data_IF_049167148467
#
_entry.id   IF_049167148467
#
_cell.length_a   1.000
_cell.length_b   1.000
_cell.length_c   1.000
_cell.angle_alpha   90.00
_cell.angle_beta   90.00
_cell.angle_gamma   90.00
#
_symmetry.space_group_name_H-M   'P 1'
#
loop_
_entity.id
_entity.type
_entity.pdbx_description
1 polymer ?
#
# COMPACT_ATOMS: atom_id res chain seq x y z
N UNK A 1 31.43 -34.98 -38.74
CA UNK A 1 30.00 -34.99 -37.55
C UNK A 1 30.12 -34.59 -36.44
N UNK A 2 30.79 -34.01 -36.01
CA UNK A 2 31.31 -33.00 -34.96
C UNK A 2 30.72 -31.42 -35.24
N UNK A 3 30.38 -31.03 -36.43
CA UNK A 3 29.71 -29.60 -36.89
C UNK A 3 28.27 -30.17 -36.80
N UNK A 4 27.67 -31.11 -37.31
CA UNK A 4 26.34 -31.41 -37.11
C UNK A 4 25.57 -31.66 -35.39
N UNK A 5 26.74 -32.03 -34.67
CA UNK A 5 26.18 -31.97 -33.33
C UNK A 5 26.23 -30.90 -32.87
N UNK A 6 27.16 -29.88 -33.25
CA UNK A 6 27.37 -28.57 -32.89
C UNK A 6 25.88 -27.78 -33.38
N UNK A 7 25.85 -27.69 -34.15
CA UNK A 7 24.34 -26.85 -34.49
C UNK A 7 23.54 -27.88 -34.07
N UNK A 8 23.16 -28.87 -33.99
CA UNK A 8 22.18 -29.70 -33.25
C UNK A 8 21.74 -28.92 -31.65
N UNK A 9 22.91 -28.77 -31.21
CA UNK A 9 23.00 -28.66 -29.69
C UNK A 9 22.74 -26.82 -29.83
N UNK A 10 23.04 -25.92 -30.90
CA UNK A 10 22.71 -24.35 -30.76
C UNK A 10 21.39 -24.68 -30.89
N UNK A 11 20.53 -25.37 -31.98
CA UNK A 11 19.31 -25.48 -32.28
C UNK A 11 18.87 -25.87 -31.48
N UNK A 12 18.62 -26.91 -30.13
CA UNK A 12 17.97 -27.00 -29.33
C UNK A 12 18.04 -26.15 -28.30
N UNK A 13 19.25 -25.20 -27.96
CA UNK A 13 19.62 -24.56 -26.98
C UNK A 13 18.75 -23.36 -27.66
N UNK A 14 18.27 -22.48 -28.78
CA UNK A 14 17.90 -21.71 -28.78
C UNK A 14 16.10 -21.90 -28.87
N UNK A 15 15.84 -22.81 -29.18
CA UNK A 15 14.51 -23.66 -29.21
C UNK A 15 13.89 -23.41 -27.76
N UNK A 16 14.94 -23.95 -26.79
CA UNK A 16 14.04 -24.13 -25.38
C UNK A 16 13.84 -22.52 -24.84
N UNK A 17 15.38 -21.32 -24.93
CA UNK A 17 15.61 -20.19 -24.73
C UNK A 17 13.38 -19.75 -25.86
N UNK A 18 13.25 -19.72 -26.76
CA UNK A 18 12.03 -19.20 -27.78
C UNK A 18 11.14 -19.63 -26.87
N UNK A 19 10.76 -20.92 -26.32
CA UNK A 19 9.64 -21.53 -25.77
C UNK A 19 9.57 -20.81 -24.11
N UNK A 20 11.07 -20.39 -23.41
CA UNK A 20 10.38 -20.07 -22.11
C UNK A 20 10.34 -18.07 -22.17
N UNK A 21 11.18 -17.72 -23.25
CA UNK A 21 10.80 -16.67 -23.80
C UNK A 21 9.49 -16.16 -24.16
N UNK A 22 8.64 -17.13 -25.01
CA UNK A 22 7.27 -16.77 -25.65
C UNK A 22 5.72 -18.11 -24.91
N UNK A 23 6.21 -18.26 -23.27
CA UNK A 23 5.26 -18.58 -22.60
C UNK A 23 3.95 -17.65 -22.71
N UNK A 24 2.96 -18.17 -22.85
CA UNK A 24 1.50 -16.96 -22.95
C UNK A 24 1.15 -16.70 -21.92
N UNK A 25 0.94 -15.69 -20.87
CA UNK A 25 0.79 -15.25 -19.89
C UNK A 25 -0.28 -15.58 -19.37
N UNK A 26 -1.77 -16.14 -20.23
CA UNK A 26 -2.81 -17.23 -19.77
C UNK A 26 -2.61 -18.08 -19.31
N UNK A 27 -1.93 -19.08 -19.83
CA UNK A 27 -1.16 -20.64 -18.84
C UNK A 27 -0.81 -20.28 -17.65
N UNK A 28 -0.50 -19.54 -17.17
CA UNK A 28 -0.10 -19.28 -15.43
C UNK A 28 -1.35 -18.33 -15.29
N UNK A 29 -1.91 -17.14 -15.66
CA UNK A 29 -3.01 -16.65 -15.12
C UNK A 29 -3.99 -17.57 -14.44
N UNK A 30 -4.53 -18.33 -15.69
CA UNK A 30 -5.90 -19.06 -15.54
C UNK A 30 -5.54 -19.81 -14.23
N UNK A 31 -4.30 -20.51 -13.96
CA UNK A 31 -3.98 -21.32 -12.55
C UNK A 31 -4.01 -20.55 -11.39
N UNK A 32 -3.97 -19.31 -11.31
CA UNK A 32 -4.01 -18.13 -10.42
C UNK A 32 -5.60 -18.05 -10.18
N UNK A 33 -6.30 -17.86 -11.33
CA UNK A 33 -7.87 -17.87 -11.43
C UNK A 33 -8.47 -18.68 -10.80
N UNK A 34 -8.38 -20.21 -10.05
CA UNK A 34 -8.87 -21.38 -10.02
C UNK A 34 -9.50 -20.89 -8.54
N UNK A 35 -8.96 -19.60 -7.30
CA UNK A 35 -9.20 -19.66 -6.30
C UNK A 35 -10.12 -18.90 -6.19
N UNK A 36 -11.48 -18.96 -5.56
CA UNK A 36 -12.74 -18.08 -5.16
C UNK A 36 -12.10 -16.30 -5.01
N UNK A 37 -10.93 -16.14 -4.40
CA UNK A 37 -10.29 -15.07 -3.74
C UNK A 37 -10.25 -14.01 -4.94
N UNK A 38 -9.57 -15.00 -6.11
CA UNK A 38 -8.89 -14.16 -7.46
C UNK A 38 -9.50 -14.55 -8.30
N UNK A 39 -10.07 -13.32 -9.43
CA UNK A 39 -10.56 -13.55 -10.46
C UNK A 39 -9.64 -12.52 -11.39
N UNK A 40 -9.10 -13.14 -12.80
CA UNK A 40 -8.59 -12.23 -13.33
C UNK A 40 -9.32 -12.39 -15.06
N UNK A 41 -9.17 -11.22 -15.82
CA UNK A 41 -10.31 -11.66 -17.03
C UNK A 41 -9.09 -10.47 -18.07
N UNK A 42 -9.22 -11.17 -19.58
CA UNK A 42 -8.83 -10.43 -20.57
C UNK A 42 -7.28 -10.00 -20.23
N UNK A 43 -6.55 -11.45 -20.24
CA UNK A 43 -4.96 -11.88 -20.02
C UNK A 43 -4.67 -11.69 -21.27
N UNK A 44 -3.54 -11.15 -21.59
CA UNK A 44 -3.03 -10.85 -22.86
C UNK A 44 -1.13 -10.29 -22.80
N UNK A 45 -0.39 -11.10 -23.94
CA UNK A 45 1.12 -10.93 -23.81
C UNK A 45 1.66 -12.36 -22.97
N UNK A 46 2.61 -12.34 -22.57
CA UNK A 46 3.51 -12.80 -21.79
C UNK A 46 3.52 -12.74 -20.39
N UNK A 47 4.00 -14.30 -20.07
CA UNK A 47 4.41 -14.27 -18.35
C UNK A 47 5.70 -13.05 -18.11
N UNK A 48 6.37 -12.54 -19.37
CA UNK A 48 7.31 -11.81 -19.16
C UNK A 48 6.92 -10.36 -19.16
N UNK A 49 6.06 -10.01 -20.31
CA UNK A 49 5.44 -8.67 -20.32
C UNK A 49 4.03 -8.63 -20.53
N UNK A 50 3.32 -7.96 -19.64
CA UNK A 50 1.74 -8.65 -20.18
C UNK A 50 0.78 -7.92 -19.64
N UNK A 51 -0.63 -7.69 -19.47
CA UNK A 51 -1.52 -7.19 -19.28
C UNK A 51 -2.84 -7.65 -18.77
N UNK A 52 -3.71 -7.60 -18.23
CA UNK A 52 -5.50 -7.69 -17.69
C UNK A 52 -5.97 -7.03 -17.98
N UNK A 53 -7.07 -7.05 -18.46
CA UNK A 53 -8.29 -5.76 -18.40
C UNK A 53 -8.61 -5.69 -16.82
N UNK A 54 -8.69 -6.62 -16.15
CA UNK A 54 -9.42 -6.85 -14.55
C UNK A 54 -8.96 -8.13 -14.17
N UNK A 55 -8.49 -7.29 -12.77
CA UNK A 55 -8.26 -8.13 -11.41
C UNK A 55 -9.45 -8.36 -10.85
N UNK A 56 -10.29 -9.11 -9.97
CA UNK A 56 -10.99 -8.97 -9.00
C UNK A 56 -10.78 -9.96 -7.85
N UNK A 57 -10.64 -8.98 -6.99
CA UNK A 57 -10.60 -9.37 -5.76
C UNK A 57 -11.04 -9.89 -4.43
N UNK A 58 -11.26 -10.80 -3.86
CA UNK A 58 -12.60 -11.30 -3.22
C UNK A 58 -14.16 -10.49 -3.91
N UNK A 59 -14.46 -10.50 -4.93
CA UNK A 59 -14.94 -10.19 -5.60
C UNK A 59 -15.20 -8.77 -5.92
N UNK A 60 -14.30 -8.04 -5.72
CA UNK A 60 -14.33 -6.75 -5.88
C UNK A 60 -13.50 -6.17 -6.97
N UNK A 61 -13.77 -5.32 -7.73
CA UNK A 61 -13.10 -4.99 -9.14
C UNK A 61 -11.59 -4.12 -8.88
N UNK A 62 -10.70 -4.58 -8.69
CA UNK A 62 -9.62 -3.68 -8.36
C UNK A 62 -8.80 -3.55 -9.99
N UNK A 63 -9.88 -3.47 -10.59
CA UNK A 63 -9.20 -2.55 -12.10
C UNK A 63 -7.86 -3.62 -12.94
N UNK A 64 -7.59 -2.81 -13.91
CA UNK A 64 -6.24 -3.58 -14.54
C UNK A 64 -5.12 -3.90 -14.23
N UNK A 65 -4.26 -4.41 -14.83
CA UNK A 65 -3.40 -4.75 -14.16
C UNK A 65 -2.29 -4.86 -15.25
N UNK A 66 -1.18 -4.63 -15.11
CA UNK A 66 0.09 -4.66 -16.10
C UNK A 66 1.36 -4.93 -15.00
N UNK A 67 2.21 -6.15 -16.11
CA UNK A 67 3.55 -6.66 -15.11
C UNK A 67 4.56 -6.68 -16.68
N UNK A 68 5.71 -6.10 -15.91
CA UNK A 68 6.88 -6.38 -16.88
C UNK A 68 7.83 -6.64 -16.00
N UNK A 69 8.08 -7.73 -15.90
CA UNK A 69 9.63 -8.82 -15.39
C UNK A 69 11.26 -8.12 -16.17
N UNK A 70 11.89 -7.68 -15.29
CA UNK A 70 13.36 -7.03 -15.22
C UNK A 70 13.74 -7.64 -15.48
N UNK A 71 14.04 -8.11 -17.23
CA UNK A 71 15.15 -9.41 -17.15
C UNK A 71 16.47 -9.22 -16.92
N UNK A 72 16.49 -7.74 -16.84
CA UNK A 72 18.23 -7.14 -16.91
C UNK A 72 18.37 -7.24 -15.11
N UNK A 73 17.50 -7.29 -14.68
CA UNK A 73 17.56 -8.02 -12.79
C UNK A 73 18.22 -9.17 -13.01
N UNK A 74 18.07 -10.35 -13.98
CA UNK A 74 18.10 -11.68 -13.09
C UNK A 74 19.97 -12.03 -13.70
N UNK A 75 20.16 -10.99 -14.03
CA UNK A 75 21.99 -11.11 -14.27
C UNK A 75 22.51 -10.61 -12.78
N UNK A 76 21.47 -9.81 -11.90
CA UNK A 76 22.32 -9.51 -10.42
C UNK A 76 21.50 -10.69 -9.57
N UNK A 77 21.21 -11.77 -10.02
CA UNK A 77 20.49 -12.71 -9.38
C UNK A 77 18.70 -11.97 -8.62
N UNK A 78 18.43 -11.46 -9.02
CA UNK A 78 17.16 -10.43 -8.46
C UNK A 78 15.95 -10.81 -9.46
N UNK A 79 15.17 -11.61 -8.85
CA UNK A 79 13.35 -11.62 -9.97
C UNK A 79 13.09 -10.28 -9.48
N UNK A 80 12.77 -9.32 -10.61
CA UNK A 80 12.06 -8.10 -10.16
C UNK A 80 10.81 -7.95 -11.15
N UNK A 81 9.82 -7.66 -10.88
CA UNK A 81 8.72 -7.46 -11.75
C UNK A 81 7.71 -5.85 -10.93
N UNK A 82 8.30 -5.25 -12.61
CA UNK A 82 7.36 -3.56 -12.64
C UNK A 82 6.10 -4.06 -12.66
N UNK A 83 5.06 -3.74 -11.85
CA UNK A 83 4.13 -3.58 -11.70
C UNK A 83 2.93 -2.58 -11.68
N UNK A 84 1.67 -2.52 -11.92
CA UNK A 84 0.76 -1.35 -11.94
C UNK A 84 -0.68 -1.70 -12.54
N UNK A 85 -1.18 -1.08 -11.58
CA UNK A 85 -2.87 -1.39 -11.63
C UNK A 85 -3.72 -0.46 -10.82
N UNK A 86 -4.71 -0.80 -11.30
CA UNK A 86 -6.20 0.10 -10.34
C UNK A 86 -6.79 1.36 -11.29
N UNK A 87 -6.71 0.85 -12.51
CA UNK A 87 -7.30 1.40 -14.20
C UNK A 87 -8.99 1.09 -14.16
N UNK A 88 -9.76 1.60 -13.49
CA UNK A 88 -10.95 0.98 -14.28
C UNK A 88 -11.27 0.44 -12.71
N UNK A 89 -10.87 0.91 -11.17
CA UNK A 89 -11.15 0.10 -10.44
C UNK A 89 -12.21 0.61 -9.54
N UNK A 90 -13.12 -0.23 -8.88
CA UNK A 90 -14.65 0.18 -8.26
C UNK A 90 -14.25 1.05 -7.11
N UNK A 91 -12.84 0.23 -6.35
CA UNK A 91 -12.75 0.57 -5.42
C UNK A 91 -11.53 2.19 -5.28
N UNK A 92 -11.26 2.45 -6.14
CA UNK A 92 -10.86 3.66 -6.52
C UNK A 92 -9.30 3.69 -6.00
N UNK A 93 -8.60 2.30 -6.09
CA UNK A 93 -7.58 1.59 -5.80
C UNK A 93 -6.51 1.75 -6.98
N UNK A 94 -5.56 2.60 -6.59
CA UNK A 94 -4.63 2.31 -7.73
C UNK A 94 -3.02 2.53 -7.45
N UNK A 95 -2.03 1.65 -8.14
CA UNK A 95 -0.76 1.84 -7.70
C UNK A 95 0.01 1.37 -8.43
N UNK A 96 1.55 1.48 -8.06
CA UNK A 96 2.33 0.82 -8.96
C UNK A 96 3.81 0.74 -8.11
N UNK A 97 4.57 0.01 -8.97
CA UNK A 97 5.46 -0.02 -8.11
C UNK A 97 6.95 -1.56 -8.66
N UNK A 98 7.91 -1.84 -8.03
CA UNK A 98 8.87 -2.81 -8.25
C UNK A 98 8.83 -3.97 -7.19
N UNK A 99 8.69 -4.55 -7.27
CA UNK A 99 8.45 -5.96 -6.16
C UNK A 99 9.66 -7.19 -6.61
N UNK A 100 10.28 -7.66 -5.82
CA UNK A 100 11.34 -8.85 -6.66
C UNK A 100 11.82 -9.37 -5.15
N UNK A 101 12.27 -10.45 -5.26
CA UNK A 101 12.91 -11.40 -4.64
C UNK A 101 14.32 -11.31 -4.77
N UNK A 102 15.21 -11.15 -4.16
CA UNK A 102 17.43 -10.91 -4.72
C UNK A 102 17.57 -12.21 -3.28
N UNK A 103 18.80 -12.65 -3.36
CA UNK A 103 19.32 -13.10 -2.18
C UNK A 103 19.02 -12.84 -0.68
N UNK A 104 18.69 -11.88 -0.63
CA UNK A 104 18.27 -11.14 0.80
C UNK A 104 16.33 -12.02 1.15
N UNK A 105 15.58 -11.98 0.60
CA UNK A 105 14.33 -12.42 0.59
C UNK A 105 13.90 -11.15 -0.16
N UNK A 106 12.09 -11.29 -0.48
CA UNK A 106 11.51 -10.66 -0.51
C UNK A 106 11.49 -8.78 -0.73
N UNK A 107 11.37 -8.09 -1.33
CA UNK A 107 11.79 -6.70 -1.23
C UNK A 107 10.75 -5.98 -2.21
N UNK A 108 10.21 -4.50 -2.24
CA UNK A 108 9.90 -3.86 -2.44
C UNK A 108 10.83 -2.69 -2.78
N UNK A 109 10.56 -1.85 -4.55
CA UNK A 109 11.08 -0.51 -4.55
C UNK A 109 10.01 0.41 -4.83
N UNK A 110 10.16 1.47 -4.65
CA UNK A 110 9.28 2.89 -5.92
C UNK A 110 7.97 2.32 -6.01
N UNK A 111 7.27 1.82 -4.45
CA UNK A 111 5.97 1.41 -4.53
C UNK A 111 4.85 2.55 -3.77
N UNK A 112 4.14 2.96 -5.11
CA UNK A 112 3.03 4.18 -4.47
C UNK A 112 2.03 3.40 -4.93
N UNK A 113 0.74 3.20 -4.02
CA UNK A 113 -1.01 3.00 -3.51
C UNK A 113 -1.64 4.28 -3.20
N UNK A 114 -2.50 4.35 -3.52
CA UNK A 114 -3.34 5.29 -3.70
C UNK A 114 -4.91 4.81 -3.56
N UNK A 115 -5.47 5.00 -2.14
CA UNK A 115 -6.60 4.64 -2.62
C UNK A 115 -7.40 5.77 -1.70
N UNK A 116 -9.11 6.18 -2.22
CA UNK A 116 -9.91 6.49 -2.17
C UNK A 116 -10.34 6.57 -0.49
N UNK A 117 -10.30 7.47 0.74
CA UNK A 117 -10.35 7.33 2.21
C UNK A 117 -11.82 7.18 2.68
N UNK A 118 -13.03 7.08 1.68
CA UNK A 118 -14.32 7.28 1.60
C UNK A 118 -14.53 5.20 1.89
N UNK A 119 -13.44 4.62 1.37
CA UNK A 119 -13.38 2.94 1.14
C UNK A 119 -12.51 2.35 2.10
N UNK A 120 -11.63 3.14 3.04
CA UNK A 120 -10.93 2.54 4.34
C UNK A 120 -12.10 2.60 5.63
N UNK A 121 -12.89 3.55 5.06
CA UNK A 121 -14.32 3.38 6.42
C UNK A 121 -14.55 2.25 6.83
N UNK A 122 -14.73 1.03 5.75
CA UNK A 122 -15.09 -0.23 6.18
C UNK A 122 -14.29 -0.91 7.14
N UNK A 123 -12.80 -0.26 6.72
CA UNK A 123 -11.75 -1.41 7.60
C UNK A 123 -11.68 -1.30 9.06
N UNK A 124 -12.61 0.06 9.55
CA UNK A 124 -12.52 0.09 10.88
C UNK A 124 -13.92 0.18 11.46
N UNK A 125 -14.31 -0.75 12.59
CA UNK A 125 -15.68 -0.34 12.97
C UNK A 125 -15.92 0.56 13.48
N UNK A 126 -16.16 1.74 13.51
CA UNK A 126 -16.11 3.04 14.46
C UNK A 126 -17.59 2.95 15.08
N UNK A 127 -17.66 3.24 16.13
CA UNK A 127 -18.94 3.04 17.00
C UNK A 127 -20.69 4.24 16.49
N UNK A 128 -19.25 5.40 15.78
CA UNK A 128 -20.48 6.41 14.93
C UNK A 128 -19.88 6.49 13.43
N UNK A 129 -21.72 7.08 12.86
CA UNK A 129 -21.36 7.05 11.21
C UNK A 129 -20.54 7.92 10.92
N UNK A 130 -19.11 7.47 10.93
CA UNK A 130 -17.92 8.86 10.30
C UNK A 130 -17.25 8.60 8.81
N UNK A 131 -17.48 9.63 7.93
CA UNK A 131 -17.15 9.37 6.52
C UNK A 131 -15.74 9.96 6.67
N UNK A 132 -15.06 9.33 5.92
CA UNK A 132 -13.27 10.06 5.06
C UNK A 132 -13.35 10.39 3.84
N UNK A 133 -13.12 11.51 3.52
CA UNK A 133 -12.81 11.81 2.64
C UNK A 133 -11.55 12.04 1.98
N UNK A 134 -11.20 12.78 0.58
CA UNK A 134 -10.05 12.68 0.33
C UNK A 134 -9.23 11.47 -0.16
N UNK A 135 -7.91 11.62 -0.88
CA UNK A 135 -7.41 10.48 -1.55
C UNK A 135 -6.02 10.16 -0.28
N UNK A 136 -5.69 9.05 -0.01
CA UNK A 136 -4.79 8.55 0.76
C UNK A 136 -3.72 7.57 -0.06
N UNK A 137 -2.59 8.35 -0.06
CA UNK A 137 -1.31 7.59 -1.08
C UNK A 137 -0.41 7.42 -0.09
N UNK A 138 0.02 6.16 0.07
CA UNK A 138 1.65 5.11 0.47
C UNK A 138 2.30 5.18 -0.31
N UNK A 139 3.77 5.94 0.11
CA UNK A 139 4.45 6.15 -1.10
C UNK A 139 5.49 4.94 -0.15
N UNK A 140 6.69 4.26 -1.06
CA UNK A 140 7.57 3.48 -0.21
C UNK A 140 8.67 3.27 -1.01
N UNK A 141 9.51 4.48 -0.48
CA UNK A 141 11.44 4.59 -1.40
C UNK A 141 11.85 2.86 -1.40
N UNK A 142 11.63 2.72 -0.18
CA UNK A 142 12.73 0.91 -0.21
C UNK A 142 11.65 0.01 0.66
N UNK A 143 11.70 -0.98 0.71
CA UNK A 143 11.48 -2.15 1.73
C UNK A 143 11.41 -3.49 1.47
N UNK A 144 12.38 -4.01 2.51
CA UNK A 144 13.06 -5.14 3.05
C UNK A 144 11.93 -5.96 3.69
N UNK A 145 11.82 -7.85 3.25
CA UNK A 145 10.96 -8.36 4.21
C UNK A 145 11.80 -9.11 5.09
N UNK A 146 11.77 -9.29 6.10
CA UNK A 146 12.68 -10.19 7.08
C UNK A 146 10.92 -10.44 8.20
N UNK A 147 11.10 -11.88 8.63
CA UNK A 147 10.08 -11.98 9.71
C UNK A 147 10.57 -11.22 11.18
N UNK A 148 9.18 -10.69 11.67
CA UNK A 148 8.08 -11.10 11.15
C UNK A 148 7.36 -9.96 10.24
N UNK A 149 7.79 -8.95 9.71
CA UNK A 149 7.66 -7.76 8.83
C UNK A 149 7.97 -7.11 7.98
N UNK A 150 9.47 -6.40 8.47
CA UNK A 150 10.61 -6.13 8.04
C UNK A 150 11.97 -5.99 8.17
N UNK A 151 12.91 -6.28 7.25
CA UNK A 151 14.19 -5.83 7.91
C UNK A 151 14.25 -4.22 8.15
N UNK A 152 13.86 -3.87 6.79
CA UNK A 152 13.97 -2.02 6.96
C UNK A 152 12.77 -1.81 5.69
N UNK A 153 12.29 -0.79 5.91
CA UNK A 153 11.35 -0.09 5.16
C UNK A 153 11.62 1.73 5.93
N UNK A 154 11.20 2.53 4.39
CA UNK A 154 10.84 3.66 3.88
C UNK A 154 10.56 4.38 3.33
N UNK A 155 8.92 5.02 3.72
CA UNK A 155 8.13 5.49 3.11
C UNK A 155 7.30 6.86 3.75
N UNK A 156 6.40 7.03 3.05
CA UNK A 156 5.24 8.12 3.66
C UNK A 156 3.91 7.75 3.16
N UNK A 157 2.93 7.93 3.83
CA UNK A 157 1.76 8.09 4.08
C UNK A 157 1.01 9.87 4.16
N UNK A 158 0.49 9.84 2.85
CA UNK A 158 -0.01 11.76 2.49
C UNK A 158 -1.60 11.11 2.41
N UNK A 159 -2.52 11.77 3.51
CA UNK A 159 -3.77 12.44 2.66
C UNK A 159 -3.93 13.05 1.89
N UNK A 160 -4.81 13.53 1.19
CA UNK A 160 -4.58 15.01 0.46
C UNK A 160 -6.44 15.15 0.74
N UNK A 161 -6.79 16.24 0.69
CA UNK A 161 -7.83 16.50 0.52
C UNK A 161 -8.79 16.16 2.10
N UNK A 162 -8.39 15.77 2.91
CA UNK A 162 -8.46 15.01 3.85
C UNK A 162 -9.83 15.77 4.65
N UNK A 163 -10.90 15.15 4.84
CA UNK A 163 -12.22 15.68 5.67
C UNK A 163 -12.53 14.53 6.19
N UNK A 164 -13.24 14.66 8.03
CA UNK A 164 -14.26 13.99 7.86
C UNK A 164 -15.30 14.85 8.04
N UNK A 165 -16.72 13.76 8.14
CA UNK A 165 -18.03 14.08 7.87
C UNK A 165 -18.17 13.29 9.34
N UNK A 166 -19.38 14.16 9.96
CA UNK A 166 -19.81 13.28 11.15
C UNK A 166 -21.21 14.09 11.50
N UNK A 167 -22.05 13.72 12.36
CA UNK A 167 -22.96 13.95 12.88
C UNK A 167 -23.06 15.57 13.14
N UNK A 168 -21.75 15.31 13.75
CA UNK A 168 -21.60 16.71 14.96
C UNK A 168 -20.96 17.60 13.41
N UNK A 169 -20.91 17.69 12.40
CA UNK A 169 -20.62 18.19 11.51
C UNK A 169 -19.10 18.00 10.24
N UNK A 170 -18.93 18.73 10.05
CA UNK A 170 -17.75 18.38 8.82
C UNK A 170 -16.33 19.13 9.49
N UNK A 171 -15.21 18.28 9.10
CA UNK A 171 -13.44 19.11 9.75
C UNK A 171 -12.94 18.88 8.89
N UNK A 172 -11.92 19.79 7.99
CA UNK A 172 -11.15 19.62 7.45
C UNK A 172 -9.91 19.72 7.93
N UNK A 173 -9.14 18.66 7.73
CA UNK A 173 -7.85 18.47 8.18
C UNK A 173 -6.57 18.83 7.45
N UNK A 174 -6.87 19.48 6.38
CA UNK A 174 -5.56 19.85 5.52
C UNK A 174 -4.71 18.39 4.88
N UNK A 175 -3.82 18.85 4.65
CA UNK A 175 -2.42 18.02 4.11
C UNK A 175 -2.16 16.82 5.40
N UNK A 176 -2.56 16.17 5.42
CA UNK A 176 -1.67 15.42 6.28
C UNK A 176 -0.60 14.11 6.11
N UNK A 177 0.56 14.45 6.59
CA UNK A 177 1.76 13.72 6.05
C UNK A 177 2.37 12.58 7.51
N UNK A 178 2.50 11.63 7.07
CA UNK A 178 3.35 10.72 7.98
C UNK A 178 4.43 10.11 7.44
N UNK A 179 5.47 10.08 7.93
CA UNK A 179 6.45 9.45 7.53
C UNK A 179 7.02 8.01 8.41
N UNK A 180 6.38 6.72 7.26
CA UNK A 180 6.93 5.35 7.67
C UNK A 180 8.34 5.20 7.59
N UNK A 181 8.62 4.56 9.21
CA UNK A 181 10.25 4.10 9.33
C UNK A 181 9.90 2.14 9.64
N UNK A 182 10.58 1.04 9.10
CA UNK A 182 10.88 0.11 9.45
C UNK A 182 12.29 0.09 9.53
N UNK A 183 12.59 -0.75 11.05
CA UNK A 183 14.24 -1.38 10.93
C UNK A 183 14.21 -2.16 11.96
N UNK A 184 14.60 -3.23 11.72
CA UNK A 184 14.82 -4.34 12.52
C UNK A 184 13.56 -5.20 13.26
N UNK A 185 11.86 -5.15 12.36
CA UNK A 185 11.45 -5.47 12.96
C UNK A 185 10.40 -4.65 13.77
N UNK A 186 10.55 -3.26 14.08
CA UNK A 186 10.25 -2.41 14.61
C UNK A 186 9.84 -1.23 13.20
N UNK A 187 8.69 -1.03 13.86
CA UNK A 187 7.69 0.09 12.56
C UNK A 187 7.32 1.51 13.60
N UNK A 188 7.60 2.47 12.57
CA UNK A 188 6.85 3.76 13.30
C UNK A 188 6.42 4.63 12.06
N UNK A 189 5.13 5.03 12.66
CA UNK A 189 4.56 6.06 11.93
C UNK A 189 4.58 7.35 12.31
N UNK A 190 4.82 8.26 12.13
CA UNK A 190 4.60 9.78 12.60
C UNK A 190 4.73 10.75 11.62
N UNK A 191 3.28 11.24 11.70
CA UNK A 191 2.56 12.54 11.55
C UNK A 191 2.31 13.35 12.19
N UNK A 192 1.93 14.39 11.21
CA UNK A 192 1.36 15.67 12.04
C UNK A 192 0.59 16.03 10.63
N UNK A 193 -0.25 16.84 10.92
CA UNK A 193 -0.87 18.02 10.47
C UNK A 193 -1.54 19.51 10.84
N UNK A 194 -1.73 20.09 10.03
CA UNK A 194 -1.96 21.98 10.45
C UNK A 194 -2.90 22.13 9.18
N UNK A 195 -4.04 22.85 10.11
CA UNK A 195 -4.83 23.63 9.15
C UNK A 195 -5.84 24.96 10.38
N UNK A 196 -6.53 25.41 9.36
CA UNK A 196 -7.18 27.05 9.76
C UNK A 196 -8.35 26.27 11.26
N UNK A 197 -8.47 24.67 10.93
CA UNK A 197 -9.96 24.00 11.79
C UNK A 197 -9.26 23.51 13.35
N UNK A 198 -7.72 23.04 12.69
CA UNK A 198 -7.50 22.19 13.54
C UNK A 198 -5.48 22.27 13.55
N UNK A 199 -4.81 21.72 14.45
CA UNK A 199 -3.38 20.92 14.70
C UNK A 199 -3.26 19.37 14.95
N UNK A 200 -2.75 18.66 14.21
CA UNK A 200 -2.31 17.55 15.39
C UNK A 200 -1.28 16.46 14.58
N UNK A 201 -0.53 15.87 15.59
CA UNK A 201 0.34 15.17 15.84
C UNK A 201 0.18 13.88 16.19
N UNK A 202 0.25 12.62 15.59
CA UNK A 202 0.66 11.27 16.14
C UNK A 202 1.95 10.46 15.69
N UNK A 203 1.85 9.60 16.54
CA UNK A 203 3.31 8.76 16.68
C UNK A 203 2.92 7.52 17.33
N UNK A 204 3.02 6.49 15.99
CA UNK A 204 2.38 5.05 16.19
C UNK A 204 3.84 3.95 16.60
N UNK A 205 3.96 3.60 17.18
CA UNK A 205 4.93 2.39 17.11
C UNK A 205 4.64 1.18 17.41
N UNK A 206 5.00 -0.38 16.79
CA UNK A 206 4.84 -1.25 16.34
C UNK A 206 5.93 -2.28 16.59
N UNK A 207 6.18 -3.29 17.71
CA UNK A 207 7.02 -3.84 18.26
C UNK A 207 6.71 -5.39 17.38
N UNK A 208 7.86 -6.25 17.12
CA UNK A 208 7.97 -7.55 16.97
C UNK A 208 6.91 -8.77 17.83
N UNK A 209 6.89 -8.28 18.72
CA UNK A 209 6.23 -8.91 19.40
C UNK A 209 4.57 -8.41 19.52
N UNK A 210 4.02 -8.10 18.83
CA UNK A 210 2.88 -7.27 18.26
C UNK A 210 2.27 -6.36 19.22
N UNK A 211 3.11 -5.87 20.60
CA UNK A 211 2.74 -4.57 21.04
C UNK A 211 3.06 -3.15 20.62
N UNK A 212 2.01 -2.30 20.87
CA UNK A 212 2.02 -1.00 19.94
C UNK A 212 1.86 0.01 21.28
N UNK A 213 2.07 1.19 20.54
CA UNK A 213 1.76 2.36 21.48
C UNK A 213 1.62 3.57 20.37
N UNK A 214 0.52 4.27 20.70
CA UNK A 214 -0.26 4.91 19.75
C UNK A 214 -0.30 6.44 20.45
N UNK A 215 0.22 7.14 20.58
CA UNK A 215 0.51 8.38 21.10
C UNK A 215 -0.26 9.59 19.83
N UNK A 216 -1.31 10.34 20.16
CA UNK A 216 -1.46 11.17 19.54
C UNK A 216 -2.61 12.77 20.14
N UNK A 217 -1.95 13.79 19.54
CA UNK A 217 -2.66 15.17 20.21
C UNK A 217 -3.08 15.66 19.18
N UNK A 218 -4.39 16.31 19.66
CA UNK A 218 -4.75 17.38 18.67
C UNK A 218 -5.59 19.06 19.17
N UNK A 219 -5.25 19.63 18.60
CA UNK A 219 -5.83 21.21 19.07
C UNK A 219 -6.77 21.20 18.21
N UNK A 220 -7.71 21.98 18.95
CA UNK A 220 -8.87 23.18 18.22
C UNK A 220 -7.70 24.43 17.91
N UNK A 221 -8.18 24.47 16.07
CA UNK A 221 -7.81 26.05 15.99
C UNK A 221 -9.00 27.24 15.58
N UNK A 222 -8.60 28.23 14.85
CA UNK A 222 -9.46 29.05 15.22
C UNK A 222 -10.64 29.59 14.21
N UNK A 223 -10.60 28.31 13.26
CA UNK A 223 -12.25 27.60 12.80
C UNK A 223 -12.62 26.42 13.28
N UNK A 224 -11.74 25.81 14.69
CA UNK A 224 -12.79 24.58 14.92
C UNK A 224 -14.39 24.69 14.69
N UNK A 225 -15.03 23.62 14.29
CA UNK A 225 -16.57 23.57 14.08
C UNK A 225 -17.00 23.78 15.65
N UNK A 226 -18.16 25.09 15.67
CA UNK A 226 -18.92 24.94 17.51
C UNK A 226 -19.31 24.24 17.63
N UNK A 227 -19.77 23.22 16.71
CA UNK A 227 -21.09 22.24 17.12
C UNK A 227 -19.89 20.64 17.87
N UNK A 228 -18.58 20.79 17.15
CA UNK A 228 -17.74 19.62 17.89
C UNK A 228 -16.69 19.92 19.14
N UNK A 229 -16.68 21.68 19.23
CA UNK A 229 -15.92 22.11 20.36
C UNK A 229 -17.03 21.85 21.65
N UNK A 230 -18.29 21.96 21.56
CA UNK A 230 -19.41 21.49 22.45
C UNK A 230 -19.04 20.22 23.11
N UNK A 231 -18.65 19.28 22.00
CA UNK A 231 -18.38 17.84 22.40
C UNK A 231 -17.32 17.84 23.39
N UNK A 232 -16.22 18.86 23.13
CA UNK A 232 -14.75 18.12 23.24
C UNK A 232 -14.68 18.18 24.85
N UNK A 233 -15.74 18.65 25.92
CA UNK A 233 -15.98 18.27 26.93
C UNK A 233 -15.94 16.99 27.07
N UNK A 234 -16.36 15.97 26.63
CA UNK A 234 -16.64 14.52 27.01
C UNK A 234 -15.62 13.63 26.73
N UNK A 235 -14.41 14.40 25.70
CA UNK A 235 -13.05 13.93 25.55
C UNK A 235 -12.15 14.24 26.59
N UNK A 236 -12.41 14.95 27.48
CA UNK A 236 -11.28 15.56 28.64
C UNK A 236 -10.78 16.98 28.63
N UNK A 237 -10.06 17.27 30.01
CA UNK A 237 -9.61 18.64 29.37
C UNK A 237 -7.77 18.87 28.96
N UNK A 238 -7.90 19.86 27.88
CA UNK A 238 -6.93 20.16 27.13
C UNK A 238 -5.46 20.03 28.32
N UNK A 239 -4.53 20.22 27.66
CA UNK A 239 -3.11 20.29 28.74
C UNK A 239 -3.14 22.28 28.57
N UNK A 240 -1.99 22.75 29.24
CA UNK A 240 -1.71 23.96 29.39
C UNK A 240 -1.46 24.58 28.11
N UNK A 241 -1.25 24.20 26.95
CA UNK A 241 -1.01 24.15 25.68
C UNK A 241 -2.45 24.51 24.53
N UNK A 242 -3.54 24.00 25.38
CA UNK A 242 -5.10 23.87 24.68
C UNK A 242 -4.94 22.53 23.90
N UNK A 243 -3.86 21.71 24.13
CA UNK A 243 -3.83 20.39 23.61
C UNK A 243 -4.42 19.01 24.09
N UNK A 244 -5.46 18.33 23.55
CA UNK A 244 -6.05 17.02 23.93
C UNK A 244 -5.18 15.71 23.51
N UNK A 245 -4.58 15.08 24.34
CA UNK A 245 -4.00 13.82 24.29
C UNK A 245 -4.53 12.61 24.41
N UNK A 246 -4.13 12.32 23.60
CA UNK A 246 -4.69 10.34 23.29
C UNK A 246 -2.91 9.30 23.56
N UNK A 247 -3.05 8.84 24.64
CA UNK A 247 -2.20 7.48 25.00
C UNK A 247 -2.71 6.36 24.74
N UNK A 248 -2.27 5.51 24.02
CA UNK A 248 -2.81 4.07 24.28
C UNK A 248 -1.77 2.71 24.08
N UNK A 249 -1.79 1.78 24.64
CA UNK A 249 -1.10 1.07 24.71
C UNK A 249 -1.53 -0.37 24.76
N UNK A 250 -0.98 -1.45 24.03
CA UNK A 250 -1.81 -2.39 24.14
C UNK A 250 -1.08 -3.70 23.38
N UNK A 251 -1.68 -4.84 23.19
CA UNK A 251 -1.24 -5.93 22.37
C UNK A 251 -1.83 -5.87 21.16
N UNK A 252 -1.75 -6.44 20.07
CA UNK A 252 -2.82 -6.89 18.68
C UNK A 252 -3.13 -8.72 19.18
#
# INVERSE_FOLDING_TARGET
MKKKLLYSGFLVMVFLISVVAHIPASLVMNQLSSSEVMRVTGVDGTVWSGSAQQLFWQGQNVGDLNWDIQVSQLLMAKFEVAVRFGRGSDMGVRGKGNLGLGFSGPYADKVVVSVAANKLAALFPLPVPVTFQGQVELSLNHYRYDSPWCESAEGSLAWTHGRVDSPLGELSLGPVVADLQCQSNQMTLNGQQNSEQMSSEFALQLQPDMSYSAKAWFKPEAQFPPEMADQLQWIGAPDNQGKYQFNYQGQL
#
